data_IF_724464381421
#
_entry.id   IF_724464381421
#
_cell.length_a   1.000
_cell.length_b   1.000
_cell.length_c   1.000
_cell.angle_alpha   90.00
_cell.angle_beta   90.00
_cell.angle_gamma   90.00
#
_symmetry.space_group_name_H-M   'P 1'
#
loop_
_entity.id
_entity.type
_entity.pdbx_description
1 polymer ?
#
# COMPACT_ATOMS: atom_id res chain seq x y z
N UNK A 1 1.01 -60.79 -23.11
CA UNK A 1 1.21 -59.99 -23.90
C UNK A 1 2.37 -59.14 -23.00
N UNK A 2 3.61 -59.33 -23.69
CA UNK A 2 4.72 -58.66 -22.68
C UNK A 2 4.90 -57.50 -23.93
N UNK A 3 4.71 -55.93 -23.78
CA UNK A 3 4.84 -55.21 -24.64
C UNK A 3 6.40 -54.81 -24.82
N UNK A 4 7.10 -55.42 -26.12
CA UNK A 4 8.74 -54.83 -25.97
C UNK A 4 9.18 -53.45 -26.89
N UNK A 5 9.12 -52.72 -25.91
CA UNK A 5 9.26 -51.56 -26.79
C UNK A 5 10.74 -51.29 -27.40
N UNK A 6 11.09 -50.19 -28.20
CA UNK A 6 12.19 -50.52 -28.97
C UNK A 6 12.71 -49.39 -28.12
N UNK A 7 14.26 -49.18 -27.88
CA UNK A 7 14.60 -47.79 -27.31
C UNK A 7 14.67 -46.52 -28.33
N UNK A 8 14.29 -47.26 -29.89
CA UNK A 8 13.69 -45.57 -30.43
C UNK A 8 12.58 -45.00 -30.32
N UNK A 9 11.89 -46.22 -29.47
CA UNK A 9 10.24 -45.96 -29.63
C UNK A 9 10.00 -45.45 -28.32
N UNK A 10 10.81 -45.54 -27.33
CA UNK A 10 11.01 -44.88 -26.12
C UNK A 10 11.53 -43.28 -25.93
N UNK A 11 12.48 -43.46 -26.65
CA UNK A 11 13.32 -42.00 -26.96
C UNK A 11 12.12 -41.09 -28.18
N UNK A 12 11.92 -41.63 -28.69
CA UNK A 12 10.52 -40.71 -29.53
C UNK A 12 9.16 -40.57 -29.05
N UNK A 13 8.96 -41.33 -27.89
CA UNK A 13 7.60 -41.02 -26.98
C UNK A 13 8.54 -40.17 -26.29
N UNK A 14 8.95 -40.34 -25.10
CA UNK A 14 9.84 -39.19 -24.72
C UNK A 14 10.26 -37.14 -25.02
N UNK A 15 10.66 -37.56 -26.44
CA UNK A 15 10.51 -36.14 -27.20
C UNK A 15 9.54 -35.95 -27.13
N UNK A 16 8.31 -36.21 -28.08
CA UNK A 16 6.96 -35.77 -28.00
C UNK A 16 6.71 -35.73 -26.90
N UNK A 17 6.51 -36.20 -25.94
CA UNK A 17 5.98 -35.76 -24.76
C UNK A 17 6.86 -34.51 -24.08
N UNK A 18 8.21 -34.40 -24.03
CA UNK A 18 8.62 -33.16 -23.95
C UNK A 18 8.60 -31.68 -24.42
N UNK A 19 8.08 -32.28 -25.78
CA UNK A 19 7.68 -30.78 -26.89
C UNK A 19 6.41 -30.43 -26.15
N UNK A 20 5.25 -31.44 -26.24
CA UNK A 20 3.65 -30.83 -25.87
C UNK A 20 4.16 -30.53 -24.45
N UNK A 21 4.96 -31.23 -23.15
CA UNK A 21 4.84 -30.13 -21.90
C UNK A 21 5.81 -28.99 -21.95
N UNK A 22 6.33 -28.54 -23.45
CA UNK A 22 6.85 -27.40 -23.10
C UNK A 22 6.29 -26.19 -24.26
N UNK A 23 5.37 -27.03 -25.12
CA UNK A 23 3.99 -26.40 -25.74
C UNK A 23 3.11 -25.67 -24.69
N UNK A 24 3.07 -26.79 -24.14
CA UNK A 24 1.54 -26.81 -23.17
C UNK A 24 2.42 -24.84 -21.66
N UNK A 25 3.29 -25.40 -21.33
CA UNK A 25 4.02 -24.20 -20.61
C UNK A 25 4.26 -23.05 -21.46
N UNK A 26 4.59 -23.09 -23.14
CA UNK A 26 4.69 -21.46 -23.24
C UNK A 26 3.02 -21.38 -23.47
N UNK A 27 2.19 -21.98 -24.00
CA UNK A 27 0.92 -21.52 -24.44
C UNK A 27 0.28 -20.91 -22.97
N UNK A 28 0.66 -21.52 -21.71
CA UNK A 28 0.25 -21.08 -20.20
C UNK A 28 1.13 -20.01 -19.56
N UNK A 29 2.12 -19.40 -20.56
CA UNK A 29 2.87 -18.76 -19.92
C UNK A 29 2.44 -17.44 -19.95
N UNK A 30 2.51 -17.14 -18.41
CA UNK A 30 1.74 -15.14 -18.20
C UNK A 30 2.74 -14.77 -18.64
N UNK A 31 2.31 -13.98 -19.27
CA UNK A 31 3.56 -12.27 -19.18
C UNK A 31 2.87 -11.21 -18.43
N UNK A 32 4.07 -11.35 -17.58
CA UNK A 32 4.11 -10.43 -16.31
C UNK A 32 4.04 -8.90 -17.17
N UNK A 33 4.79 -8.90 -18.51
CA UNK A 33 4.68 -7.13 -18.97
C UNK A 33 3.18 -6.45 -19.23
N UNK A 34 2.40 -7.21 -19.02
CA UNK A 34 1.07 -6.58 -18.87
C UNK A 34 0.43 -5.92 -17.62
N UNK A 35 0.71 -6.45 -16.61
CA UNK A 35 0.83 -6.38 -15.38
C UNK A 35 1.29 -4.95 -14.77
N UNK A 36 0.89 -4.27 -14.05
CA UNK A 36 1.16 -3.09 -13.63
C UNK A 36 2.00 -3.34 -12.37
N UNK A 37 3.16 -2.26 -11.89
CA UNK A 37 3.97 -3.01 -11.42
C UNK A 37 3.61 -2.68 -9.29
N UNK A 38 2.64 -2.36 -9.22
CA UNK A 38 1.84 -2.48 -7.83
C UNK A 38 0.37 -2.66 -8.29
N UNK A 39 -0.18 -3.42 -7.14
CA UNK A 39 -1.36 -3.79 -7.16
C UNK A 39 -1.53 -2.66 -5.18
N UNK A 40 -3.02 -1.58 -6.06
CA UNK A 40 -3.22 -1.19 -4.59
C UNK A 40 -4.39 -1.92 -3.61
N UNK A 41 -4.34 -2.83 -2.98
CA UNK A 41 -4.63 -3.75 -2.12
C UNK A 41 -5.85 -2.83 -1.23
N UNK A 42 -5.75 -2.16 -0.58
CA UNK A 42 -6.71 -0.84 0.20
C UNK A 42 -6.16 0.04 0.58
N UNK A 43 -7.10 0.98 1.36
CA UNK A 43 -6.64 2.04 1.61
C UNK A 43 -7.53 3.28 2.23
N UNK A 44 -7.82 4.17 2.69
CA UNK A 44 -8.39 5.11 3.19
C UNK A 44 -8.10 6.05 4.47
N UNK A 45 -8.98 6.69 4.83
CA UNK A 45 -8.45 7.25 6.21
C UNK A 45 -8.20 6.52 7.37
N UNK A 46 -8.15 7.15 8.07
CA UNK A 46 -7.66 6.13 9.76
C UNK A 46 -7.66 7.35 10.60
N UNK A 47 -8.70 7.33 11.47
CA UNK A 47 -8.87 8.01 12.37
C UNK A 47 -8.81 7.68 14.35
N UNK A 48 -7.60 8.16 14.41
CA UNK A 48 -7.17 7.47 16.13
C UNK A 48 -7.82 8.81 17.09
N UNK A 49 -9.36 8.85 17.60
CA UNK A 49 -9.49 9.59 18.39
C UNK A 49 -9.02 9.38 20.07
N UNK A 50 -8.14 8.64 20.43
CA UNK A 50 -7.20 8.41 21.51
C UNK A 50 -6.51 9.19 21.41
N UNK A 51 -5.40 9.35 20.48
CA UNK A 51 -4.08 9.93 20.26
C UNK A 51 -4.63 11.53 19.73
N UNK A 52 -6.08 11.51 19.02
CA UNK A 52 -6.04 13.01 18.37
C UNK A 52 -5.63 12.92 17.16
N UNK A 53 -4.97 11.94 16.07
CA UNK A 53 -4.02 11.66 15.01
C UNK A 53 -5.05 11.40 14.08
N UNK A 54 -5.42 11.72 13.16
CA UNK A 54 -5.64 11.14 11.45
C UNK A 54 -4.62 11.08 10.42
N UNK A 55 -4.40 10.48 9.69
CA UNK A 55 -3.87 10.31 8.54
C UNK A 55 -4.29 9.35 7.54
N UNK A 56 -4.18 9.16 6.36
CA UNK A 56 -4.43 8.31 5.58
C UNK A 56 -3.26 7.81 4.80
N UNK A 57 -3.40 6.67 4.52
CA UNK A 57 -2.51 5.69 3.88
C UNK A 57 -3.51 4.91 2.35
N UNK A 58 -2.36 3.62 2.08
CA UNK A 58 -2.73 2.66 1.26
C UNK A 58 -1.65 1.49 1.84
N UNK A 59 -2.20 0.38 1.51
CA UNK A 59 -1.40 -0.83 1.14
C UNK A 59 -0.58 -1.39 -0.56
N UNK A 60 -0.22 -0.77 -0.77
CA UNK A 60 0.34 -1.30 -2.16
C UNK A 60 1.32 -2.63 -2.11
N UNK A 61 0.94 -3.64 -3.32
CA UNK A 61 1.52 -5.07 -3.59
C UNK A 61 2.34 -4.95 -4.62
N UNK A 62 3.41 -5.39 -4.58
CA UNK A 62 4.04 -5.80 -5.68
C UNK A 62 3.95 -7.27 -6.80
N UNK A 63 3.32 -6.63 -8.07
CA UNK A 63 3.23 -7.57 -9.08
C UNK A 63 4.01 -8.02 -10.04
N UNK A 64 4.72 -7.37 -10.42
CA UNK A 64 5.94 -7.15 -11.06
C UNK A 64 7.34 -7.02 -10.41
N UNK A 65 8.15 -7.81 -10.62
CA UNK A 65 9.42 -8.10 -9.85
C UNK A 65 10.26 -6.52 -9.85
N UNK A 66 10.63 -5.95 -8.78
CA UNK A 66 11.32 -5.13 -8.14
C UNK A 66 12.44 -4.94 -8.59
N UNK A 67 13.18 -4.14 -8.92
CA UNK A 67 15.07 -4.21 -7.98
C UNK A 67 14.84 -3.92 -6.83
N UNK A 68 16.12 -4.79 -6.09
CA UNK A 68 15.97 -4.41 -4.72
C UNK A 68 16.65 -3.00 -4.34
N UNK A 69 15.86 -2.42 -3.42
CA UNK A 69 16.40 -0.59 -3.07
C UNK A 69 15.55 0.07 -4.28
N UNK A 70 14.60 -0.92 -4.99
CA UNK A 70 13.77 0.28 -5.76
C UNK A 70 12.45 1.02 -4.79
N UNK A 71 12.46 2.34 -5.32
CA UNK A 71 11.53 3.05 -4.42
C UNK A 71 10.31 3.48 -4.72
N UNK A 72 9.53 3.25 -3.84
CA UNK A 72 7.86 3.71 -3.71
C UNK A 72 7.69 4.83 -3.16
N UNK A 73 6.83 5.42 -3.99
CA UNK A 73 6.91 7.36 -3.40
C UNK A 73 5.60 7.62 -3.51
N UNK A 74 4.67 8.37 -2.40
CA UNK A 74 3.57 8.24 -2.07
C UNK A 74 3.49 10.04 -1.95
N UNK A 75 3.33 10.62 -2.81
CA UNK A 75 2.72 11.96 -2.89
C UNK A 75 1.23 12.32 -2.04
N UNK A 76 0.62 12.56 -0.81
CA UNK A 76 -0.26 12.95 -0.53
C UNK A 76 -0.76 14.22 -0.31
N UNK A 77 -1.69 14.39 -0.80
CA UNK A 77 -2.39 15.28 -0.80
C UNK A 77 -2.79 16.35 0.60
N UNK A 78 -2.25 17.63 0.61
CA UNK A 78 -2.47 18.39 1.94
C UNK A 78 -4.20 18.88 2.10
N UNK A 79 -4.92 17.79 2.94
CA UNK A 79 -6.89 18.36 3.27
C UNK A 79 -6.68 20.04 3.51
N UNK A 80 -5.50 20.56 4.01
CA UNK A 80 -5.80 22.10 4.10
C UNK A 80 -5.24 23.02 3.58
N UNK A 81 -5.07 22.44 2.34
CA UNK A 81 -4.71 23.47 0.99
C UNK A 81 -2.93 23.67 1.06
N UNK A 82 -2.06 23.07 1.61
CA UNK A 82 -1.27 22.96 1.79
C UNK A 82 -0.07 22.32 0.87
N UNK A 83 0.91 22.07 0.90
CA UNK A 83 2.10 21.08 -0.20
C UNK A 83 1.69 19.91 0.11
N UNK A 84 1.89 19.20 -0.96
CA UNK A 84 1.42 17.56 -0.74
C UNK A 84 2.46 16.57 0.05
N UNK A 85 2.40 15.78 1.19
CA UNK A 85 3.05 15.02 1.65
C UNK A 85 4.20 13.89 1.20
N UNK A 86 5.20 13.82 1.01
CA UNK A 86 6.04 13.07 0.36
C UNK A 86 6.33 11.94 1.24
N UNK A 87 5.95 10.80 1.04
CA UNK A 87 6.33 9.84 1.70
C UNK A 87 6.96 8.62 0.92
N UNK A 88 8.21 8.10 1.10
CA UNK A 88 8.73 6.98 0.34
C UNK A 88 9.59 5.98 1.31
N UNK A 89 8.99 4.28 0.29
CA UNK A 89 9.62 3.80 1.00
C UNK A 89 10.80 3.04 0.07
N UNK A 90 11.25 1.71 0.48
CA UNK A 90 12.57 1.04 -0.70
C UNK A 90 11.83 0.03 -0.43
N UNK A 91 12.14 -0.52 -1.33
CA UNK A 91 11.70 -2.28 -1.93
C UNK A 91 12.71 -2.79 -1.18
N UNK A 92 12.41 -4.12 -0.77
CA UNK A 92 13.20 -4.92 0.22
C UNK A 92 12.61 -6.62 -0.62
N UNK A 93 13.12 -7.26 -0.80
CA UNK A 93 13.58 -8.67 -0.92
C UNK A 93 12.40 -9.26 -0.13
N UNK A 94 12.09 -8.85 1.03
CA UNK A 94 11.61 -9.63 2.04
C UNK A 94 10.50 -9.66 2.30
N UNK A 95 9.59 -8.68 1.64
CA UNK A 95 7.87 -8.60 1.43
C UNK A 95 7.72 -7.77 0.00
N UNK A 96 6.45 -8.19 -0.59
CA UNK A 96 5.74 -7.99 -1.29
C UNK A 96 4.97 -6.83 -1.02
N UNK A 97 4.37 -6.62 0.02
CA UNK A 97 3.42 -5.53 0.68
C UNK A 97 4.09 -4.67 1.11
N UNK A 98 3.78 -3.18 0.99
CA UNK A 98 4.07 -2.31 1.89
C UNK A 98 3.39 -1.64 1.93
N UNK A 99 2.96 -0.68 2.98
CA UNK A 99 2.05 0.35 3.90
C UNK A 99 2.89 1.72 3.65
N UNK A 100 2.42 2.29 2.81
CA UNK A 100 2.17 3.94 3.03
C UNK A 100 1.20 4.84 3.75
N UNK A 101 1.52 5.85 4.36
CA UNK A 101 0.96 6.59 5.02
C UNK A 101 1.38 8.20 4.97
N UNK A 102 0.59 9.19 5.07
CA UNK A 102 1.07 10.68 5.37
C UNK A 102 1.38 10.55 6.99
N UNK A 103 1.79 11.65 6.89
CA UNK A 103 2.13 12.47 8.17
C UNK A 103 0.55 12.62 8.81
N UNK A 104 0.65 12.86 10.20
CA UNK A 104 -0.72 13.27 11.00
C UNK A 104 -1.11 14.62 10.12
N UNK A 105 -2.30 14.43 9.38
CA UNK A 105 -3.09 15.84 8.83
C UNK A 105 -4.35 16.20 10.15
N UNK A 106 -4.51 17.48 9.40
CA UNK A 106 -5.88 17.90 9.75
C UNK A 106 -6.39 18.78 8.52
N UNK A 107 -8.18 19.24 9.05
CA UNK A 107 -8.67 19.54 7.59
C UNK A 107 -9.16 18.69 7.23
N UNK A 108 -9.98 17.26 7.22
CA UNK A 108 -10.45 16.82 6.68
C UNK A 108 -11.69 16.52 6.38
N UNK A 109 -12.56 16.53 5.27
CA UNK A 109 -13.64 17.01 4.95
C UNK A 109 -14.41 15.77 4.72
N UNK A 110 -15.33 15.13 5.40
CA UNK A 110 -16.21 14.23 4.59
C UNK A 110 -16.64 14.22 3.39
N UNK A 111 -16.54 13.29 2.80
CA UNK A 111 -17.17 12.71 1.10
C UNK A 111 -16.07 13.31 0.39
N UNK A 112 -15.25 14.55 0.93
CA UNK A 112 -14.53 15.51 -0.06
C UNK A 112 -13.16 14.35 -0.87
N UNK A 113 -12.99 14.29 -2.27
CA UNK A 113 -11.95 13.09 -2.90
C UNK A 113 -10.73 13.97 -2.44
N UNK A 114 -9.54 13.02 -2.10
CA UNK A 114 -8.33 13.66 -1.81
C UNK A 114 -7.67 12.50 -2.61
N UNK A 115 -6.14 13.45 -3.11
CA UNK A 115 -5.68 12.24 -4.19
C UNK A 115 -4.34 12.14 -3.74
N UNK A 116 -3.85 10.86 -4.41
CA UNK A 116 -2.81 10.34 -4.08
C UNK A 116 -2.14 9.70 -5.44
N UNK A 117 -0.53 10.63 -5.66
CA UNK A 117 0.20 10.24 -6.54
C UNK A 117 0.66 8.93 -5.96
N UNK A 118 1.15 8.28 -6.67
CA UNK A 118 1.98 6.72 -6.85
C UNK A 118 2.94 6.77 -7.71
N UNK A 119 4.33 7.15 -7.03
CA UNK A 119 5.34 6.73 -8.34
C UNK A 119 5.94 5.64 -7.63
N UNK A 120 7.17 4.86 -8.92
CA UNK A 120 7.64 3.89 -8.68
C UNK A 120 9.66 4.40 -9.43
N UNK A 121 10.02 4.97 -8.62
CA UNK A 121 11.20 5.15 -9.54
C UNK A 121 12.91 3.47 -8.86
N UNK A 122 13.69 3.74 -9.71
CA UNK A 122 14.71 3.30 -9.81
C UNK A 122 15.91 3.22 -8.21
N UNK A 123 16.52 2.39 -8.08
CA UNK A 123 17.23 2.35 -6.62
C UNK A 123 17.69 3.83 -6.81
N UNK A 124 18.36 4.60 -7.69
CA UNK A 124 18.63 5.90 -7.42
C UNK A 124 18.10 7.29 -7.73
N UNK A 125 16.56 6.84 -7.87
CA UNK A 125 15.65 8.06 -7.84
C UNK A 125 15.84 8.66 -9.16
N UNK A 126 16.81 8.06 -10.42
CA UNK A 126 16.94 8.76 -11.67
C UNK A 126 15.97 8.39 -12.53
N UNK A 127 15.05 7.31 -12.97
CA UNK A 127 14.48 7.09 -13.61
C UNK A 127 13.08 6.32 -12.92
N UNK A 128 11.97 6.88 -13.67
CA UNK A 128 10.78 6.88 -13.14
C UNK A 128 10.06 5.70 -14.36
N UNK A 129 9.77 4.25 -13.28
CA UNK A 129 9.87 2.75 -13.67
C UNK A 129 7.98 3.01 -13.89
N UNK A 130 6.96 3.55 -12.93
CA UNK A 130 5.83 3.52 -13.30
C UNK A 130 4.97 4.71 -12.50
N UNK A 131 3.78 4.78 -12.91
CA UNK A 131 3.14 6.24 -12.11
C UNK A 131 1.57 5.36 -11.87
N UNK A 132 0.90 6.01 -10.73
CA UNK A 132 -0.79 6.42 -10.79
C UNK A 132 -1.12 6.96 -9.35
N UNK A 133 -2.05 7.21 -9.99
CA UNK A 133 -3.28 8.27 -8.81
C UNK A 133 -4.42 7.21 -8.31
N UNK A 134 -4.58 7.70 -7.09
CA UNK A 134 -5.78 7.00 -6.54
C UNK A 134 -6.41 8.32 -5.87
N UNK A 135 -7.58 8.55 -5.71
CA UNK A 135 -8.40 9.09 -4.99
C UNK A 135 -9.17 8.57 -3.65
N UNK A 136 -9.13 9.31 -2.50
CA UNK A 136 -9.85 8.14 -1.22
C UNK A 136 -10.70 9.67 -0.47
N UNK A 137 -11.68 9.19 -0.47
CA UNK A 137 -12.88 9.85 0.53
C UNK A 137 -13.18 9.28 1.73
N UNK A 138 -13.63 10.20 2.99
CA UNK A 138 -13.59 9.94 4.19
C UNK A 138 -15.15 10.35 4.61
N UNK A 139 -15.31 9.24 4.73
CA UNK A 139 -17.07 9.29 5.37
C UNK A 139 -17.49 10.40 6.43
N UNK A 140 -15.82 10.66 7.10
CA UNK A 140 -16.31 11.33 8.20
C UNK A 140 -15.23 12.21 8.26
N UNK A 141 -15.96 13.37 8.73
CA UNK A 141 -14.54 14.95 8.87
C UNK A 141 -13.91 14.72 10.37
N UNK A 142 -12.73 15.28 9.83
CA UNK A 142 -11.95 15.54 11.24
C UNK A 142 -12.49 16.41 12.83
N UNK A 143 -13.56 16.80 12.22
CA UNK A 143 -14.34 17.49 13.46
C UNK A 143 -14.90 17.28 14.68
N UNK A 144 -14.89 15.14 14.40
CA UNK A 144 -15.41 14.54 15.36
C UNK A 144 -14.11 14.37 16.31
N UNK A 145 -12.65 14.74 15.28
CA UNK A 145 -11.58 14.14 16.35
C UNK A 145 -11.22 15.59 16.90
N UNK A 146 -11.07 15.24 18.46
CA UNK A 146 -10.62 16.20 19.24
C UNK A 146 -9.34 16.43 18.99
N UNK A 147 -9.37 17.75 19.35
CA UNK A 147 -7.75 19.05 19.06
C UNK A 147 -6.80 18.50 19.85
N UNK A 148 -7.16 17.65 21.19
CA UNK A 148 -5.90 16.84 21.79
C UNK A 148 -6.28 15.49 22.43
N UNK A 149 -5.52 14.81 22.43
CA UNK A 149 -5.39 13.52 23.10
C UNK A 149 -6.58 13.79 23.87
N UNK A 150 -7.39 12.62 23.73
CA UNK A 150 -8.70 12.13 25.09
C UNK A 150 -8.21 11.35 26.42
N UNK A 151 -6.67 10.98 26.39
CA UNK A 151 -6.32 9.92 27.19
C UNK A 151 -4.59 9.99 27.36
N UNK A 152 -3.53 9.98 28.56
CA UNK A 152 -2.44 10.12 28.60
C UNK A 152 -2.05 9.03 29.30
N UNK A 153 -1.09 9.10 29.10
CA UNK A 153 0.59 7.28 30.02
C UNK A 153 -0.82 6.43 29.54
N UNK A 154 -0.04 4.90 29.87
CA UNK A 154 0.15 4.10 29.54
C UNK A 154 -1.62 3.31 30.86
N UNK A 155 -2.31 3.86 31.57
CA UNK A 155 -2.86 4.08 32.41
C UNK A 155 -4.13 4.69 32.13
N UNK A 156 -4.76 4.59 30.99
CA UNK A 156 -5.90 5.65 29.88
C UNK A 156 -6.44 7.03 30.92
N UNK A 157 -5.43 7.76 31.53
CA UNK A 157 -5.88 8.81 32.53
C UNK A 157 -6.45 9.83 31.30
N UNK A 158 -7.76 10.26 32.11
CA UNK A 158 -8.16 11.47 30.93
C UNK A 158 -7.31 12.86 30.67
N UNK A 159 -6.88 13.19 29.64
CA UNK A 159 -5.72 14.39 29.28
C UNK A 159 -6.46 15.62 30.44
N UNK A 160 -5.64 16.19 31.22
CA UNK A 160 -6.03 17.38 32.09
C UNK A 160 -5.93 18.57 31.15
N UNK A 161 -5.30 18.41 29.89
CA UNK A 161 -5.46 19.74 29.08
C UNK A 161 -6.69 19.78 28.02
N UNK A 162 -7.04 18.32 28.16
CA UNK A 162 -8.79 18.31 27.51
C UNK A 162 -9.99 18.77 28.39
N UNK A 163 -9.90 18.64 29.65
CA UNK A 163 -10.71 18.90 30.69
C UNK A 163 -10.61 20.61 30.53
N UNK A 164 -9.33 20.92 30.68
CA UNK A 164 -9.33 22.76 30.49
C UNK A 164 -9.61 23.10 29.68
N UNK A 165 -10.12 22.56 28.84
CA UNK A 165 -10.66 23.38 27.26
C UNK A 165 -12.11 23.10 27.26
N UNK A 166 -12.61 21.93 28.35
CA UNK A 166 -14.33 21.78 28.13
C UNK A 166 -14.49 22.13 29.11
N UNK A 167 -14.16 23.39 29.73
CA UNK A 167 -14.94 24.63 31.33
C UNK A 167 -14.66 23.75 32.16
N UNK A 168 -14.22 22.74 32.60
CA UNK A 168 -14.54 21.23 33.49
C UNK A 168 -13.69 22.16 34.90
N UNK A 169 -14.66 22.67 35.91
CA UNK A 169 -13.72 22.96 37.28
C UNK A 169 -13.76 21.68 37.94
N UNK A 170 -12.96 21.26 38.63
CA UNK A 170 -12.77 20.05 39.78
C UNK A 170 -13.50 20.29 40.79
N UNK A 171 -14.42 19.01 40.37
CA UNK A 171 -15.38 18.41 41.43
C UNK A 171 -14.58 17.99 42.64
N UNK A 172 -14.92 18.75 43.94
CA UNK A 172 -14.82 18.72 45.02
C UNK A 172 -16.37 18.65 45.99
#
# INVERSE_FOLDING_TARGET
MRWKWSEKTVLGVALALCAALFLAGWLTREDLSDQPYLDIVGGGFMFNYRNADVYYGFTAQVKRPLASGSIIEASFEDPEGGPAHIVSERVSTMTDRYALRSPSIRGVEAGKPYDVAIKVYDRERKNLLWETERTYRSQISDTIVPDRPLTVGPGYHRNPEEMKALGGAPGD
#
